data_IF_966373119249
#
_entry.id   IF_966373119249
#
_cell.length_a   1.000
_cell.length_b   1.000
_cell.length_c   1.000
_cell.angle_alpha   90.00
_cell.angle_beta   90.00
_cell.angle_gamma   90.00
#
_symmetry.space_group_name_H-M   'P 1'
#
loop_
_entity.id
_entity.type
_entity.pdbx_description
1 polymer ?
#
# COMPACT_ATOMS: atom_id res chain seq x y z
N UNK A 1 -2.63 -1.67 -33.74
CA UNK A 1 -1.97 -0.95 -32.12
C UNK A 1 -2.16 -1.94 -31.14
N UNK A 2 -3.49 -2.56 -31.34
CA UNK A 2 -3.44 -3.54 -29.90
C UNK A 2 -2.76 -4.64 -29.44
N UNK A 3 -1.54 -5.26 -29.99
CA UNK A 3 -0.76 -6.04 -29.30
C UNK A 3 0.41 -5.62 -28.96
N UNK A 4 0.82 -4.44 -28.75
CA UNK A 4 2.08 -3.84 -28.06
C UNK A 4 1.69 -2.39 -27.36
N UNK A 5 0.89 -2.02 -27.58
CA UNK A 5 0.35 -0.94 -26.58
C UNK A 5 -0.88 -0.83 -26.72
N UNK A 6 -1.36 -0.71 -25.06
CA UNK A 6 -3.17 -0.28 -24.30
C UNK A 6 -3.39 0.77 -24.12
N UNK A 7 -4.32 1.67 -24.69
CA UNK A 7 -4.92 2.56 -24.21
C UNK A 7 -6.39 2.64 -23.57
N UNK A 8 -6.65 2.92 -22.34
CA UNK A 8 -7.51 3.15 -21.71
C UNK A 8 -7.92 4.43 -21.47
N UNK A 9 -8.82 4.78 -22.14
CA UNK A 9 -9.47 6.16 -21.70
C UNK A 9 -10.74 5.51 -20.55
N UNK A 10 -10.70 6.59 -19.82
CA UNK A 10 -11.90 6.97 -18.90
C UNK A 10 -12.57 7.93 -18.90
N UNK A 11 -13.58 8.21 -18.11
CA UNK A 11 -14.95 9.26 -17.96
C UNK A 11 -15.58 8.90 -16.79
N UNK A 12 -15.49 9.79 -15.39
CA UNK A 12 -16.54 9.61 -14.59
C UNK A 12 -16.95 11.08 -14.18
N UNK A 13 -18.02 10.76 -13.67
CA UNK A 13 -19.62 11.80 -13.12
C UNK A 13 -19.44 11.33 -12.27
N UNK A 14 -19.37 12.10 -11.08
CA UNK A 14 -19.79 12.65 -9.50
C UNK A 14 -20.99 13.70 -9.29
N UNK A 15 -22.24 13.37 -8.87
CA UNK A 15 -23.00 14.44 -8.10
C UNK A 15 -22.31 13.77 -6.62
N UNK A 16 -23.05 15.21 -6.11
CA UNK A 16 -23.41 15.32 -4.34
C UNK A 16 -24.41 15.65 -3.86
N UNK A 17 -24.97 15.08 -3.17
CA UNK A 17 -26.44 15.68 -2.35
C UNK A 17 -26.21 16.00 -1.22
N UNK A 18 -26.39 17.52 -0.58
CA UNK A 18 -26.06 17.66 0.95
C UNK A 18 -27.29 17.97 1.23
N UNK A 19 -28.21 17.69 2.38
CA UNK A 19 -29.06 18.01 3.49
C UNK A 19 -28.26 18.44 4.70
N UNK A 20 -28.77 19.62 4.83
CA UNK A 20 -28.31 20.48 6.09
C UNK A 20 -29.35 21.29 6.87
N UNK A 21 -29.09 21.20 8.22
CA UNK A 21 -30.53 21.54 8.89
C UNK A 21 -29.93 22.59 9.65
N UNK A 22 -28.74 23.13 10.01
CA UNK A 22 -28.31 23.99 10.89
C UNK A 22 -26.60 24.33 9.79
N UNK A 23 -26.44 24.80 8.49
CA UNK A 23 -25.43 25.27 8.21
C UNK A 23 -25.39 26.86 7.65
N UNK A 24 -24.81 27.42 7.62
CA UNK A 24 -24.79 28.70 7.25
C UNK A 24 -23.43 28.68 6.50
N UNK A 25 -23.21 29.05 5.16
CA UNK A 25 -21.94 29.57 3.96
C UNK A 25 -21.34 30.24 4.67
N UNK A 26 -20.34 30.63 3.93
CA UNK A 26 -19.31 32.03 4.18
C UNK A 26 -20.07 33.02 3.41
N UNK A 27 -21.30 32.95 2.62
CA UNK A 27 -21.99 34.58 1.98
C UNK A 27 -23.04 34.11 2.92
N UNK A 28 -23.24 33.61 4.42
CA UNK A 28 -24.25 33.78 4.74
C UNK A 28 -25.82 33.01 4.64
N UNK A 29 -25.66 32.61 3.61
CA UNK A 29 -26.84 31.50 3.23
C UNK A 29 -27.43 30.40 3.65
N UNK A 30 -28.59 29.97 4.01
CA UNK A 30 -28.87 29.13 5.30
C UNK A 30 -29.99 27.94 4.88
N UNK A 31 -29.67 27.69 3.00
CA UNK A 31 -30.30 27.09 2.29
C UNK A 31 -30.31 25.40 2.68
N UNK A 32 -31.26 24.84 3.17
CA UNK A 32 -31.34 23.55 3.22
C UNK A 32 -30.81 22.36 2.26
N UNK A 33 -30.35 22.49 0.81
CA UNK A 33 -30.40 21.62 -0.05
C UNK A 33 -29.16 22.28 -1.21
N UNK A 34 -28.34 21.57 -0.81
CA UNK A 34 -26.94 21.78 -1.61
C UNK A 34 -26.37 20.81 -3.03
N UNK A 35 -25.96 21.01 -3.94
CA UNK A 35 -25.91 20.39 -5.31
C UNK A 35 -24.24 20.18 -5.32
N UNK A 36 -23.71 19.56 -6.12
CA UNK A 36 -22.68 19.69 -6.41
C UNK A 36 -22.30 18.45 -7.71
N UNK A 37 -21.54 18.75 -8.60
CA UNK A 37 -21.33 17.84 -9.96
C UNK A 37 -20.04 18.25 -10.30
N UNK A 38 -19.10 17.08 -10.34
CA UNK A 38 -17.62 17.24 -11.07
C UNK A 38 -17.83 15.52 -11.95
N UNK A 39 -16.68 16.42 -13.05
CA UNK A 39 -16.50 14.97 -14.19
C UNK A 39 -15.11 15.27 -13.92
N UNK A 40 -14.23 13.86 -14.26
CA UNK A 40 -12.98 13.59 -14.49
C UNK A 40 -13.10 12.73 -16.00
N UNK A 41 -11.80 13.28 -16.72
CA UNK A 41 -11.59 12.61 -17.81
C UNK A 41 -9.99 12.20 -18.10
N UNK A 42 -9.63 11.19 -19.12
CA UNK A 42 -7.99 10.85 -19.09
C UNK A 42 -8.35 9.79 -20.13
N UNK A 43 -6.71 9.26 -19.77
CA UNK A 43 -6.59 7.91 -20.51
C UNK A 43 -4.92 7.65 -19.66
N UNK A 44 -4.71 6.70 -20.10
CA UNK A 44 -3.50 5.79 -19.68
C UNK A 44 -3.06 5.00 -20.55
N UNK A 45 -2.09 5.12 -21.53
CA UNK A 45 -1.39 4.67 -22.60
C UNK A 45 0.14 3.58 -21.79
N UNK A 46 -0.04 2.27 -22.44
CA UNK A 46 1.02 1.54 -21.62
C UNK A 46 1.53 0.47 -22.86
N UNK A 47 2.80 0.18 -22.54
CA UNK A 47 3.27 -0.94 -23.44
C UNK A 47 3.84 -2.22 -22.50
N UNK A 48 3.88 -3.29 -22.98
CA UNK A 48 4.74 -4.38 -22.12
C UNK A 48 5.79 -5.29 -23.13
N UNK A 49 6.85 -5.15 -22.65
CA UNK A 49 7.95 -5.42 -23.87
C UNK A 49 8.37 -6.94 -22.50
N UNK A 50 8.34 -7.88 -23.11
CA UNK A 50 9.12 -9.39 -22.37
C UNK A 50 10.22 -9.16 -22.92
N UNK A 51 11.65 -10.46 -21.98
CA UNK A 51 12.87 -10.65 -22.67
C UNK A 51 12.72 -12.10 -21.23
N UNK A 52 12.70 -13.02 -22.20
CA UNK A 52 12.98 -14.41 -21.03
C UNK A 52 14.75 -14.28 -21.24
N UNK A 53 15.46 -14.62 -19.79
CA UNK A 53 16.66 -15.03 -19.55
C UNK A 53 17.21 -17.04 -19.61
N UNK A 54 17.71 -17.05 -19.83
CA UNK A 54 18.14 -18.30 -18.96
C UNK A 54 18.89 -18.05 -17.66
N UNK A 55 19.00 -18.97 -16.63
CA UNK A 55 19.26 -18.43 -15.58
C UNK A 55 20.32 -19.56 -15.07
N UNK A 56 19.74 -20.42 -15.05
CA UNK A 56 20.22 -22.10 -14.75
C UNK A 56 20.73 -22.29 -13.31
N UNK A 57 19.67 -21.53 -12.70
CA UNK A 57 20.00 -21.45 -10.64
C UNK A 57 19.46 -22.51 -10.84
N UNK A 58 19.88 -23.11 -9.10
CA UNK A 58 18.88 -24.09 -8.41
C UNK A 58 17.64 -24.25 -7.85
N UNK A 59 16.89 -22.94 -8.26
CA UNK A 59 15.11 -22.70 -8.17
C UNK A 59 14.51 -22.34 -9.74
N UNK A 60 15.38 -21.92 -10.85
CA UNK A 60 15.00 -21.47 -11.62
C UNK A 60 15.61 -21.73 -12.88
N UNK A 61 15.18 -22.75 -13.98
CA UNK A 61 15.63 -22.63 -15.33
C UNK A 61 15.83 -21.71 -16.39
N UNK A 62 15.10 -20.37 -16.24
CA UNK A 62 14.53 -18.97 -16.87
C UNK A 62 13.84 -18.04 -15.70
N UNK A 63 14.23 -17.00 -15.99
CA UNK A 63 13.22 -15.62 -15.55
C UNK A 63 13.50 -14.66 -16.96
N UNK A 64 11.60 -14.52 -16.95
CA UNK A 64 11.07 -13.55 -17.87
C UNK A 64 11.53 -12.20 -16.86
N UNK A 65 11.83 -11.28 -17.42
CA UNK A 65 11.88 -10.16 -17.34
C UNK A 65 10.64 -9.08 -17.82
N UNK A 66 9.82 -8.50 -17.39
CA UNK A 66 8.26 -7.70 -17.96
C UNK A 66 9.09 -6.21 -17.61
N UNK A 67 9.07 -5.48 -18.91
CA UNK A 67 9.44 -3.98 -18.36
C UNK A 67 7.63 -3.38 -18.42
N UNK A 68 7.08 -2.66 -18.44
CA UNK A 68 5.59 -1.77 -18.47
C UNK A 68 5.97 -0.39 -18.52
N UNK A 69 6.63 0.68 -19.60
CA UNK A 69 6.18 1.70 -19.26
C UNK A 69 5.09 2.28 -19.26
N UNK A 70 4.58 3.41 -18.73
CA UNK A 70 3.11 3.88 -19.25
C UNK A 70 3.04 5.71 -18.83
N UNK A 71 2.24 5.80 -19.52
CA UNK A 71 1.74 7.74 -19.45
C UNK A 71 0.58 7.70 -19.24
N UNK A 72 -0.41 8.51 -18.24
CA UNK A 72 -1.45 8.98 -17.90
C UNK A 72 -2.12 10.50 -18.02
N UNK A 73 -2.77 10.66 -18.46
CA UNK A 73 -3.16 12.31 -18.36
C UNK A 73 -4.44 11.80 -17.97
N UNK A 74 -4.64 13.10 -16.54
CA UNK A 74 -5.82 13.05 -15.94
C UNK A 74 -6.08 14.46 -16.21
N UNK A 75 -7.63 14.71 -15.99
CA UNK A 75 -8.43 16.31 -15.94
C UNK A 75 -9.51 16.44 -15.32
N UNK A 76 -9.29 17.28 -13.83
CA UNK A 76 -10.42 16.91 -12.99
C UNK A 76 -10.69 18.91 -12.88
N UNK A 77 -11.86 19.54 -13.40
CA UNK A 77 -11.93 20.42 -13.63
C UNK A 77 -12.28 21.02 -11.63
N UNK A 78 -11.31 22.17 -11.25
CA UNK A 78 -12.31 23.27 -10.43
C UNK A 78 -13.32 23.69 -10.03
N UNK A 79 -13.69 23.28 -9.85
CA UNK A 79 -15.55 23.26 -8.92
C UNK A 79 -15.82 24.49 -7.45
N UNK A 80 -16.17 25.48 -7.28
CA UNK A 80 -16.38 26.25 -6.21
C UNK A 80 -17.07 25.23 -5.33
N UNK A 81 -16.50 25.47 -4.12
CA UNK A 81 -16.63 24.03 -3.20
C UNK A 81 -17.01 25.15 -1.93
N UNK A 82 -16.57 26.43 -1.90
CA UNK A 82 -16.51 26.92 -0.43
C UNK A 82 -17.66 27.14 0.28
N UNK A 83 -19.11 27.08 -0.45
CA UNK A 83 -19.72 27.14 -0.14
C UNK A 83 -20.57 25.75 0.65
N UNK A 84 -19.73 24.57 0.45
CA UNK A 84 -20.53 23.63 0.49
C UNK A 84 -20.25 22.84 1.92
N UNK A 85 -20.61 22.48 3.11
CA UNK A 85 -20.48 21.67 4.15
C UNK A 85 -19.05 20.54 3.98
N UNK A 86 -18.38 20.50 5.04
CA UNK A 86 -17.36 19.93 5.28
C UNK A 86 -17.46 18.75 6.58
N UNK A 87 -17.54 17.32 6.08
CA UNK A 87 -17.91 16.64 7.08
C UNK A 87 -16.78 15.37 6.86
N UNK A 88 -16.23 15.22 5.52
CA UNK A 88 -15.18 14.08 5.66
C UNK A 88 -14.10 14.39 4.47
N UNK A 89 -13.25 14.06 3.92
CA UNK A 89 -12.28 13.93 2.56
C UNK A 89 -12.72 14.01 1.65
N UNK A 90 -14.09 13.28 1.60
CA UNK A 90 -15.15 12.95 0.18
C UNK A 90 -15.37 14.54 -0.28
N UNK A 91 -15.89 15.21 0.17
CA UNK A 91 -16.43 16.53 0.23
C UNK A 91 -15.36 17.98 -0.06
N UNK A 92 -13.95 17.73 0.23
CA UNK A 92 -13.13 18.42 -0.97
C UNK A 92 -12.55 17.67 -1.83
N UNK A 93 -12.84 18.08 -3.08
CA UNK A 93 -12.27 17.45 -4.11
C UNK A 93 -11.02 18.16 -4.91
N UNK A 94 -9.66 17.99 -4.45
CA UNK A 94 -9.09 19.15 -5.87
C UNK A 94 -8.99 18.69 -6.91
N UNK A 95 -9.03 20.01 -7.68
CA UNK A 95 -8.79 19.68 -9.20
C UNK A 95 -7.30 19.09 -9.43
N UNK A 96 -8.02 18.41 -10.54
CA UNK A 96 -6.53 17.67 -10.74
C UNK A 96 -6.55 17.98 -12.71
N UNK A 97 -5.03 18.67 -12.97
CA UNK A 97 -4.29 18.64 -14.45
C UNK A 97 -2.98 18.23 -14.33
N UNK A 98 -2.62 16.55 -14.70
CA UNK A 98 -1.66 16.28 -14.79
C UNK A 98 -1.25 15.17 -15.73
N UNK A 99 -0.24 15.20 -15.70
CA UNK A 99 0.61 13.74 -16.83
C UNK A 99 1.60 13.38 -15.81
N UNK A 100 0.68 11.94 -15.90
CA UNK A 100 1.92 10.95 -14.92
C UNK A 100 2.66 9.86 -15.66
N UNK A 101 3.74 9.60 -15.57
CA UNK A 101 4.81 8.76 -15.72
C UNK A 101 5.30 7.78 -15.13
N UNK A 102 4.99 6.03 -15.58
CA UNK A 102 5.58 4.85 -14.83
C UNK A 102 6.17 4.25 -15.58
N UNK A 103 7.24 3.15 -14.69
CA UNK A 103 7.73 2.17 -15.25
C UNK A 103 8.03 0.86 -14.06
N UNK A 104 7.26 0.05 -14.95
CA UNK A 104 7.36 -0.95 -13.85
C UNK A 104 8.07 -2.21 -14.07
N UNK A 105 8.79 -2.88 -13.66
CA UNK A 105 9.68 -3.82 -13.78
C UNK A 105 8.82 -5.27 -13.13
N UNK A 106 8.53 -6.80 -13.74
CA UNK A 106 8.30 -7.42 -13.49
C UNK A 106 8.86 -8.77 -13.54
N UNK A 107 9.58 -9.23 -12.38
CA UNK A 107 10.42 -10.67 -12.74
C UNK A 107 9.83 -11.75 -12.18
N UNK A 108 9.73 -13.07 -13.51
CA UNK A 108 8.76 -14.28 -13.40
C UNK A 108 9.38 -15.13 -13.05
N UNK A 109 9.94 -16.03 -12.25
CA UNK A 109 10.93 -17.36 -12.37
C UNK A 109 10.18 -18.49 -13.16
N UNK A 110 10.48 -19.23 -13.54
CA UNK A 110 9.83 -20.77 -14.64
C UNK A 110 10.79 -21.96 -13.49
N UNK A 111 10.19 -22.84 -13.32
CA UNK A 111 11.09 -23.93 -12.72
C UNK A 111 9.94 -25.12 -13.17
N UNK A 112 10.96 -26.44 -14.01
CA UNK A 112 10.23 -27.28 -14.59
C UNK A 112 10.45 -28.58 -13.42
N UNK A 113 9.32 -28.91 -13.08
CA UNK A 113 9.29 -30.41 -12.00
C UNK A 113 8.61 -31.02 -12.56
N UNK A 114 9.10 -32.09 -12.44
CA UNK A 114 8.91 -33.85 -12.93
C UNK A 114 7.33 -33.96 -12.18
N UNK A 115 6.70 -34.25 -12.24
CA UNK A 115 5.24 -35.13 -11.80
C UNK A 115 5.51 -36.83 -11.29
N UNK A 116 4.54 -37.35 -10.47
CA UNK A 116 4.79 -38.31 -10.14
C UNK A 116 4.82 -39.55 -11.59
N UNK A 117 4.03 -38.86 -12.60
CA UNK A 117 3.63 -39.56 -13.40
C UNK A 117 4.95 -39.62 -14.51
N UNK A 118 5.82 -38.88 -14.47
CA UNK A 118 6.63 -38.78 -15.27
C UNK A 118 6.76 -37.23 -16.04
N UNK A 119 5.52 -36.85 -15.96
CA UNK A 119 5.29 -35.79 -16.66
C UNK A 119 6.31 -34.20 -16.39
N UNK A 120 6.71 -33.84 -17.27
CA UNK A 120 7.52 -32.77 -16.95
C UNK A 120 6.31 -31.16 -17.07
N UNK A 121 6.29 -30.60 -16.09
CA UNK A 121 5.22 -29.42 -16.02
C UNK A 121 6.36 -28.15 -15.30
N UNK A 122 5.99 -27.07 -15.93
CA UNK A 122 6.17 -25.65 -15.71
C UNK A 122 5.67 -25.08 -14.61
N UNK A 123 6.28 -24.93 -13.53
CA UNK A 123 5.78 -23.76 -12.74
C UNK A 123 6.24 -22.71 -12.44
N UNK A 124 5.52 -21.29 -12.20
CA UNK A 124 5.89 -20.35 -12.43
C UNK A 124 5.56 -19.68 -10.69
N UNK A 125 6.24 -19.19 -10.59
CA UNK A 125 6.90 -17.80 -9.42
C UNK A 125 7.39 -16.74 -9.84
N UNK A 126 6.45 -15.42 -9.41
CA UNK A 126 6.66 -14.14 -9.15
C UNK A 126 7.88 -13.86 -8.23
N UNK A 127 9.08 -13.34 -8.56
CA UNK A 127 10.12 -13.28 -7.69
C UNK A 127 10.14 -11.58 -7.19
N UNK A 128 8.74 -10.76 -7.89
CA UNK A 128 8.72 -9.64 -7.89
C UNK A 128 8.38 -8.22 -8.56
N UNK A 129 8.03 -7.25 -8.07
CA UNK A 129 7.76 -6.06 -8.90
C UNK A 129 8.16 -4.61 -8.13
N UNK A 130 8.58 -3.85 -9.01
CA UNK A 130 9.40 -2.65 -8.76
C UNK A 130 9.02 -1.71 -9.51
N UNK A 131 8.28 -0.82 -9.08
CA UNK A 131 7.45 0.10 -9.64
C UNK A 131 8.00 2.13 -9.21
N UNK A 132 8.85 2.82 -10.42
CA UNK A 132 8.68 3.79 -10.26
C UNK A 132 8.34 4.81 -11.10
N UNK A 133 7.75 5.79 -10.44
CA UNK A 133 6.52 6.70 -11.20
C UNK A 133 6.38 8.27 -10.15
N UNK A 134 6.26 9.14 -11.15
CA UNK A 134 6.18 10.32 -10.59
C UNK A 134 4.69 11.32 -12.14
N UNK A 135 4.48 12.24 -10.73
CA UNK A 135 3.46 12.83 -11.20
C UNK A 135 3.81 14.30 -12.14
N UNK A 136 3.73 15.41 -12.75
CA UNK A 136 3.59 16.39 -13.63
C UNK A 136 2.52 17.10 -13.42
N UNK A 137 2.36 18.46 -12.75
CA UNK A 137 1.36 19.09 -12.65
C UNK A 137 1.32 19.88 -13.68
N UNK A 138 0.28 20.14 -14.48
CA UNK A 138 0.15 21.22 -15.58
C UNK A 138 -0.70 22.38 -15.29
N UNK A 139 -0.25 22.87 -13.50
CA UNK A 139 -0.94 24.20 -13.36
C UNK A 139 0.19 25.03 -13.06
N UNK A 140 0.01 25.90 -14.35
CA UNK A 140 0.85 27.06 -15.22
C UNK A 140 0.08 28.16 -14.60
N UNK A 141 -1.25 28.53 -14.33
CA UNK A 141 -1.77 30.16 -14.73
C UNK A 141 -2.60 30.79 -13.72
N UNK A 142 -3.16 30.00 -12.04
CA UNK A 142 -4.18 30.30 -11.26
C UNK A 142 -3.71 31.02 -10.01
N UNK A 143 -2.52 30.02 -9.31
CA UNK A 143 -2.47 30.58 -8.20
C UNK A 143 -1.56 31.74 -8.30
N UNK A 144 -1.26 32.53 -8.87
CA UNK A 144 -0.39 33.33 -9.37
C UNK A 144 0.90 33.43 -8.42
N UNK A 145 1.03 34.71 -7.50
CA UNK A 145 2.31 34.83 -6.33
C UNK A 145 2.49 33.03 -5.70
N UNK A 146 1.25 32.35 -5.50
CA UNK A 146 1.08 31.81 -4.48
C UNK A 146 1.69 30.50 -4.68
N UNK A 147 1.61 30.12 -6.02
CA UNK A 147 1.62 28.81 -6.84
C UNK A 147 2.87 28.57 -6.04
N UNK A 148 3.25 27.51 -5.35
CA UNK A 148 4.62 26.91 -4.93
C UNK A 148 4.72 26.06 -6.63
N UNK A 149 6.14 26.49 -7.10
CA UNK A 149 7.03 26.70 -8.31
C UNK A 149 7.50 25.16 -8.10
N UNK A 150 6.54 24.25 -8.34
CA UNK A 150 6.50 22.78 -8.10
C UNK A 150 5.68 21.73 -8.89
N UNK A 151 6.13 21.88 -10.16
CA UNK A 151 5.20 21.15 -11.04
C UNK A 151 5.40 19.52 -11.29
N UNK A 152 6.33 19.04 -10.79
CA UNK A 152 6.39 17.99 -10.51
C UNK A 152 6.25 17.59 -8.63
N UNK A 153 5.85 16.45 -8.80
CA UNK A 153 5.52 15.58 -7.82
C UNK A 153 6.98 14.79 -7.01
N UNK A 154 6.74 14.33 -6.15
CA UNK A 154 7.79 13.18 -5.29
C UNK A 154 8.17 12.35 -6.17
N UNK A 155 9.43 11.59 -6.51
CA UNK A 155 9.44 10.45 -7.14
C UNK A 155 9.33 9.58 -6.11
N UNK A 156 8.29 8.66 -6.72
CA UNK A 156 7.73 7.26 -6.31
C UNK A 156 8.21 6.21 -6.33
N UNK A 157 8.45 5.13 -5.33
CA UNK A 157 9.10 3.66 -5.48
C UNK A 157 8.04 2.82 -4.69
N UNK A 158 7.47 1.65 -5.57
CA UNK A 158 6.77 0.94 -4.90
C UNK A 158 7.28 -0.56 -5.17
N UNK A 159 7.84 -1.38 -4.60
CA UNK A 159 8.64 -2.52 -4.67
C UNK A 159 7.89 -3.80 -3.69
N UNK A 160 7.94 -5.00 -4.55
CA UNK A 160 7.53 -6.11 -3.58
C UNK A 160 7.99 -7.24 -4.22
N UNK A 161 9.49 -7.90 -3.41
CA UNK A 161 10.11 -8.70 -4.15
C UNK A 161 10.29 -9.74 -3.25
N UNK A 162 10.79 -10.98 -3.51
CA UNK A 162 10.83 -12.60 -2.78
C UNK A 162 11.94 -13.69 -4.34
N UNK A 163 13.01 -12.71 -3.23
CA UNK A 163 14.74 -13.14 -3.53
C UNK A 163 14.88 -14.57 -3.48
N UNK A 164 13.97 -15.18 -2.41
CA UNK A 164 14.14 -16.79 -1.86
C UNK A 164 12.88 -17.01 -0.92
N UNK A 165 12.61 -18.29 -1.43
CA UNK A 165 11.69 -18.81 -0.83
C UNK A 165 10.72 -18.21 0.91
N UNK A 166 12.46 -18.27 1.49
CA UNK A 166 11.86 -18.05 2.78
C UNK A 166 12.18 -16.17 3.18
N UNK A 167 12.33 -15.50 2.26
CA UNK A 167 12.44 -14.04 2.43
C UNK A 167 11.48 -13.16 0.96
N UNK A 168 10.48 -11.96 1.93
CA UNK A 168 9.80 -11.22 1.78
C UNK A 168 10.45 -10.09 1.78
N UNK A 169 10.34 -8.84 0.97
CA UNK A 169 10.63 -7.65 0.74
C UNK A 169 9.64 -6.75 0.02
N UNK A 170 8.93 -5.47 0.97
CA UNK A 170 8.41 -4.51 0.54
C UNK A 170 8.77 -3.01 1.15
N UNK A 171 8.90 -2.39 -0.12
CA UNK A 171 9.52 -0.78 -0.03
C UNK A 171 8.49 -0.11 -0.33
N UNK A 172 7.63 0.82 -0.01
CA UNK A 172 6.90 2.26 -0.74
C UNK A 172 7.79 3.65 -0.25
N UNK A 173 8.35 4.48 -1.44
CA UNK A 173 9.09 5.63 -0.83
C UNK A 173 8.67 6.67 -1.76
N UNK A 174 8.55 8.21 -1.18
CA UNK A 174 8.79 9.09 -1.77
C UNK A 174 9.69 9.98 -1.50
N UNK A 175 10.33 10.44 -2.33
CA UNK A 175 11.65 11.38 -2.72
C UNK A 175 10.97 12.34 -3.28
N UNK A 176 11.56 13.62 -2.13
CA UNK A 176 11.32 15.08 -3.38
C UNK A 176 12.27 15.63 -4.09
N UNK A 177 12.27 15.67 -5.38
CA UNK A 177 13.75 16.43 -6.24
C UNK A 177 13.84 17.83 -5.25
N UNK A 178 12.76 18.59 -4.87
CA UNK A 178 13.20 19.79 -4.57
C UNK A 178 13.70 20.21 -3.09
N UNK A 179 13.86 19.24 -2.41
CA UNK A 179 14.73 19.79 -1.20
C UNK A 179 15.31 18.32 -1.09
N UNK A 180 15.19 17.03 -1.39
CA UNK A 180 16.27 16.23 -1.69
C UNK A 180 16.16 15.03 -0.30
N UNK A 181 15.07 15.31 0.48
CA UNK A 181 14.47 14.08 1.30
C UNK A 181 13.04 13.17 0.65
N UNK A 182 13.68 12.30 2.16
CA UNK A 182 11.97 11.26 1.83
C UNK A 182 11.10 12.43 2.31
N UNK A 183 9.83 12.37 1.78
CA UNK A 183 8.71 12.40 2.61
C UNK A 183 8.06 11.42 2.85
N UNK A 184 8.27 10.17 2.45
CA UNK A 184 7.59 8.75 3.02
C UNK A 184 8.76 7.45 2.66
N UNK A 185 9.26 6.85 4.00
CA UNK A 185 10.07 5.50 3.75
C UNK A 185 9.75 4.50 4.44
N UNK A 186 8.83 3.57 3.85
CA UNK A 186 8.60 2.49 4.46
C UNK A 186 9.11 1.22 3.96
N UNK A 187 9.68 0.02 4.96
CA UNK A 187 10.43 -0.80 4.32
C UNK A 187 9.46 -1.81 5.47
N UNK A 188 9.73 -3.05 4.86
CA UNK A 188 9.00 -3.98 5.62
C UNK A 188 10.06 -5.79 5.13
N UNK A 189 10.70 -6.94 5.94
CA UNK A 189 11.41 -7.72 5.65
C UNK A 189 10.66 -8.42 6.39
N UNK A 190 10.50 -9.59 5.88
CA UNK A 190 9.87 -11.00 6.46
C UNK A 190 10.59 -11.91 6.03
N UNK A 191 11.14 -12.80 7.17
CA UNK A 191 12.09 -14.04 6.93
C UNK A 191 11.04 -15.33 7.29
N UNK A 192 10.81 -16.28 6.76
CA UNK A 192 10.48 -17.48 7.32
C UNK A 192 10.98 -18.86 7.70
N UNK A 193 10.17 -19.75 8.21
CA UNK A 193 10.75 -20.61 8.04
C UNK A 193 9.95 -22.11 7.54
N UNK A 194 10.65 -23.17 7.03
CA UNK A 194 9.21 -24.24 6.52
C UNK A 194 8.51 -25.04 7.56
N UNK A 195 9.30 -24.56 9.02
CA UNK A 195 8.45 -25.00 9.93
C UNK A 195 7.09 -23.71 10.37
N UNK A 196 6.93 -22.99 9.85
CA UNK A 196 6.27 -21.72 9.84
C UNK A 196 6.59 -20.27 10.84
N UNK A 197 7.72 -20.61 11.53
CA UNK A 197 8.56 -19.35 12.16
C UNK A 197 8.27 -18.04 11.15
N UNK A 198 8.20 -16.89 11.73
CA UNK A 198 8.46 -15.86 11.24
C UNK A 198 9.34 -14.68 11.64
N UNK A 199 9.94 -14.10 10.99
CA UNK A 199 10.56 -13.00 11.70
C UNK A 199 10.21 -11.64 10.74
N UNK A 200 9.43 -10.13 11.52
CA UNK A 200 8.95 -9.48 10.62
C UNK A 200 9.46 -7.68 11.10
N UNK A 201 10.39 -7.35 10.28
CA UNK A 201 10.92 -6.31 10.84
C UNK A 201 10.31 -4.82 9.80
N UNK A 202 9.84 -4.23 10.41
CA UNK A 202 9.04 -3.03 9.52
C UNK A 202 9.84 -1.87 9.95
N UNK A 203 10.19 -0.74 9.04
CA UNK A 203 10.79 0.72 9.19
C UNK A 203 9.74 1.48 8.75
N UNK A 204 8.89 2.67 9.47
CA UNK A 204 7.97 3.17 8.88
C UNK A 204 8.55 4.67 8.94
N UNK A 205 8.57 5.61 7.70
CA UNK A 205 8.83 7.27 8.45
C UNK A 205 8.26 7.94 6.98
N UNK A 206 7.54 9.11 7.93
CA UNK A 206 6.41 10.09 7.43
C UNK A 206 7.28 11.44 8.07
N UNK A 207 7.33 12.28 7.08
CA UNK A 207 8.30 13.68 7.27
C UNK A 207 7.10 14.23 8.43
N UNK A 208 7.81 14.71 9.60
CA UNK A 208 7.06 15.42 10.62
C UNK A 208 6.36 15.07 11.30
N UNK A 209 5.70 13.43 10.83
CA UNK A 209 4.76 12.63 11.54
C UNK A 209 5.10 11.69 12.53
N UNK A 210 5.79 10.99 11.64
CA UNK A 210 6.28 9.05 12.42
C UNK A 210 7.31 8.61 11.83
N UNK A 211 8.20 8.25 12.64
CA UNK A 211 9.35 7.67 12.57
C UNK A 211 9.43 6.53 13.31
N UNK A 212 8.88 5.00 12.89
CA UNK A 212 8.99 4.19 13.97
C UNK A 212 9.72 2.97 13.50
N UNK A 213 10.01 1.78 14.80
CA UNK A 213 10.92 0.50 14.43
C UNK A 213 10.39 -0.41 15.23
N UNK A 214 9.39 -1.38 13.71
CA UNK A 214 8.40 -3.01 14.49
C UNK A 214 9.16 -4.02 14.21
N UNK A 215 9.26 -4.84 15.28
CA UNK A 215 9.36 -5.89 15.17
C UNK A 215 8.88 -6.69 15.85
N UNK A 216 8.36 -8.09 14.66
CA UNK A 216 7.50 -9.05 15.78
C UNK A 216 8.46 -10.68 15.33
N UNK A 217 8.26 -11.26 16.53
CA UNK A 217 8.45 -12.82 16.14
C UNK A 217 7.63 -13.70 16.13
N UNK A 218 7.12 -14.22 15.08
CA UNK A 218 6.07 -15.54 15.69
C UNK A 218 6.65 -17.47 15.35
N UNK A 219 6.50 -17.72 16.59
CA UNK A 219 6.94 -19.03 16.65
C UNK A 219 6.23 -20.64 16.44
N UNK A 220 5.92 -21.17 15.97
CA UNK A 220 5.61 -22.69 16.08
C UNK A 220 6.18 -23.22 17.31
N UNK A 221 5.77 -23.62 18.31
CA UNK A 221 6.17 -24.31 19.36
C UNK A 221 5.95 -25.80 19.11
N UNK A 222 4.24 -25.55 18.45
CA UNK A 222 3.57 -27.05 18.69
C UNK A 222 2.93 -27.23 16.84
N UNK A 223 2.46 -28.17 16.73
CA UNK A 223 1.33 -27.89 15.54
C UNK A 223 -0.32 -27.78 16.12
N UNK A 224 -0.41 -26.99 17.16
CA UNK A 224 -1.65 -26.28 17.58
C UNK A 224 -1.01 -25.03 18.39
N UNK A 225 0.18 -25.35 18.82
CA UNK A 225 0.29 -24.11 19.82
C UNK A 225 1.72 -23.23 19.15
N UNK A 226 1.32 -21.76 19.17
CA UNK A 226 2.11 -20.55 18.80
C UNK A 226 2.69 -19.20 19.94
N UNK A 227 3.41 -19.16 19.75
CA UNK A 227 3.69 -18.00 20.63
C UNK A 227 4.54 -16.92 19.67
N UNK A 228 4.15 -15.83 20.00
CA UNK A 228 4.31 -14.56 19.10
C UNK A 228 4.88 -13.19 20.17
N UNK A 229 6.08 -12.48 19.98
CA UNK A 229 6.23 -11.31 21.00
C UNK A 229 6.95 -10.22 19.41
N UNK A 230 5.70 -9.08 19.99
CA UNK A 230 6.27 -7.74 19.14
C UNK A 230 6.30 -6.81 20.09
N UNK A 231 7.47 -5.69 19.31
CA UNK A 231 7.90 -4.51 19.68
C UNK A 231 7.86 -3.43 18.44
N UNK A 232 7.07 -2.50 19.01
CA UNK A 232 7.29 -1.18 18.84
C UNK A 232 7.86 -0.01 18.91
N UNK A 233 8.84 0.97 18.46
CA UNK A 233 9.27 1.80 18.88
C UNK A 233 9.36 3.28 18.35
N UNK A 234 8.97 4.14 18.93
CA UNK A 234 8.81 5.51 17.85
C UNK A 234 10.70 5.71 18.43
N UNK A 235 11.49 5.95 16.97
CA UNK A 235 12.56 6.47 17.02
C UNK A 235 12.67 7.86 17.26
N UNK A 236 12.05 8.78 17.07
CA UNK A 236 12.19 10.51 17.29
C UNK A 236 12.26 10.48 18.44
N UNK A 237 11.12 10.35 19.44
CA UNK A 237 11.20 10.66 20.56
C UNK A 237 11.86 9.48 21.44
N UNK A 238 12.64 8.50 20.72
CA UNK A 238 13.16 7.38 21.72
C UNK A 238 11.87 6.77 22.21
N UNK A 239 10.57 6.58 22.47
CA UNK A 239 9.43 6.12 23.60
C UNK A 239 8.80 4.29 22.71
N UNK A 240 8.71 3.50 23.58
CA UNK A 240 8.20 2.63 23.32
C UNK A 240 6.80 2.75 23.27
N UNK A 241 6.32 2.61 22.08
CA UNK A 241 4.73 3.06 21.18
C UNK A 241 4.20 1.60 21.80
N UNK A 242 4.23 0.13 22.06
CA UNK A 242 4.08 -0.68 21.88
C UNK A 242 4.67 -2.08 22.03
N UNK A 243 4.60 -3.16 23.20
CA UNK A 243 5.02 -4.60 23.61
C UNK A 243 4.06 -5.19 23.47
N UNK A 244 3.77 -6.80 22.58
CA UNK A 244 2.53 -7.85 22.84
C UNK A 244 3.28 -8.75 22.86
N UNK A 245 2.85 -9.70 23.89
CA UNK A 245 3.60 -11.14 24.36
C UNK A 245 2.16 -11.62 24.19
N UNK A 246 2.19 -13.06 23.50
CA UNK A 246 0.91 -13.87 23.21
C UNK A 246 1.46 -15.31 22.90
N UNK A 247 0.52 -15.96 23.18
CA UNK A 247 -0.29 -18.14 23.34
C UNK A 247 -0.84 -17.68 22.62
N UNK A 248 -1.04 -18.55 21.47
CA UNK A 248 -2.17 -19.13 21.00
C UNK A 248 -2.34 -20.57 20.69
N UNK A 249 -3.96 -21.56 21.23
CA UNK A 249 -3.46 -22.56 21.00
C UNK A 249 -4.51 -22.56 19.67
N UNK A 250 -4.37 -23.17 18.70
CA UNK A 250 -5.10 -23.61 17.72
C UNK A 250 -5.92 -24.99 17.40
N UNK A 251 -6.91 -25.17 17.23
CA UNK A 251 -7.47 -26.71 16.87
C UNK A 251 -8.34 -26.75 15.76
N UNK A 252 -8.99 -27.62 15.39
CA UNK A 252 -9.44 -27.90 13.98
C UNK A 252 -10.78 -26.60 13.79
N UNK A 253 -11.53 -26.38 14.68
CA UNK A 253 -12.78 -25.67 14.89
C UNK A 253 -12.89 -24.61 15.85
N UNK A 254 -11.75 -24.20 16.96
CA UNK A 254 -11.80 -23.18 17.64
C UNK A 254 -10.05 -22.69 18.04
N UNK A 255 -9.91 -21.75 17.89
CA UNK A 255 -8.72 -20.74 18.61
C UNK A 255 -9.04 -20.28 20.07
N UNK A 256 -7.95 -20.24 21.18
CA UNK A 256 -7.62 -19.40 22.09
C UNK A 256 -6.37 -19.04 22.48
N UNK A 257 -6.31 -17.65 22.80
CA UNK A 257 -4.75 -16.90 22.52
C UNK A 257 -5.40 -16.00 23.88
N UNK A 258 -4.30 -15.55 24.32
CA UNK A 258 -3.87 -14.84 25.63
C UNK A 258 -2.93 -14.27 25.33
N UNK A 259 -3.14 -12.97 25.11
CA UNK A 259 -2.04 -11.76 24.99
C UNK A 259 -1.83 -10.73 26.30
N UNK A 260 -0.37 -10.53 26.48
CA UNK A 260 -0.15 -9.11 27.06
C UNK A 260 0.30 -8.34 26.86
N UNK A 261 -0.61 -6.85 26.50
CA UNK A 261 0.13 -5.73 25.44
C UNK A 261 0.09 -4.50 26.61
N UNK A 262 1.70 -3.83 26.45
CA UNK A 262 2.14 -2.92 27.19
C UNK A 262 2.29 -1.80 26.39
N UNK A 263 1.89 -0.74 26.28
CA UNK A 263 1.62 1.00 26.20
C UNK A 263 2.55 1.73 26.91
N UNK A 264 2.82 3.15 26.28
CA UNK A 264 3.23 4.00 27.48
C UNK A 264 2.23 4.53 28.41
N UNK A 265 0.72 3.91 28.47
CA UNK A 265 -0.43 4.76 28.53
C UNK A 265 -0.81 3.46 29.58
N UNK A 266 -0.99 2.50 29.17
CA UNK A 266 -1.11 1.20 29.77
C UNK A 266 -1.03 -0.31 29.44
N UNK A 267 -1.50 -1.29 30.51
CA UNK A 267 -1.22 -2.61 30.41
C UNK A 267 -2.49 -3.33 30.00
N UNK A 268 -2.77 -4.35 29.52
CA UNK A 268 -3.52 -5.23 29.16
C UNK A 268 -3.29 -6.31 28.51
N UNK A 269 -4.50 -7.09 29.75
CA UNK A 269 -4.37 -8.65 29.50
C UNK A 269 -5.46 -8.69 28.71
N UNK A 270 -5.79 -9.63 27.40
CA UNK A 270 -6.59 -10.01 26.57
C UNK A 270 -6.59 -11.51 26.90
N UNK A 271 -8.06 -12.39 27.19
CA UNK A 271 -8.20 -13.30 26.92
C UNK A 271 -9.35 -13.77 25.44
N UNK A 272 -8.98 -14.18 24.68
CA UNK A 272 -9.73 -14.23 23.45
C UNK A 272 -9.99 -15.72 22.91
N UNK A 273 -11.15 -16.38 22.54
CA UNK A 273 -12.00 -17.62 22.54
C UNK A 273 -12.26 -16.66 20.56
N UNK A 274 -12.05 -17.50 19.29
CA UNK A 274 -12.19 -17.69 18.32
C UNK A 274 -13.10 -19.04 17.79
N UNK A 275 -14.18 -19.28 17.51
CA UNK A 275 -14.96 -20.04 16.64
C UNK A 275 -15.01 -19.98 15.35
N UNK A 276 -14.09 -21.11 14.41
CA UNK A 276 -13.80 -20.46 12.90
C UNK A 276 -15.34 -21.25 12.61
N UNK A 277 -15.55 -19.85 11.78
CA UNK A 277 -16.73 -19.53 11.27
C UNK A 277 -17.79 -18.86 11.78
N UNK A 278 -17.92 -18.82 13.05
CA UNK A 278 -18.90 -17.90 13.91
C UNK A 278 -18.92 -16.71 13.90
N UNK A 279 -16.98 -16.39 14.72
CA UNK A 279 -16.66 -15.58 15.31
C UNK A 279 -15.92 -15.00 16.18
N UNK A 280 -15.34 -14.12 16.45
CA UNK A 280 -14.20 -14.12 17.47
C UNK A 280 -14.88 -13.46 19.21
N UNK A 281 -14.61 -14.11 20.18
CA UNK A 281 -15.27 -13.30 21.11
C UNK A 281 -14.08 -13.40 22.60
N UNK A 282 -14.44 -12.08 23.02
CA UNK A 282 -12.97 -11.87 24.25
C UNK A 282 -13.00 -10.91 25.27
N UNK A 283 -12.40 -10.85 26.15
CA UNK A 283 -12.38 -9.93 26.90
C UNK A 283 -11.09 -8.52 26.92
N UNK A 284 -11.34 -7.20 26.56
CA UNK A 284 -9.77 -6.72 27.02
C UNK A 284 -9.78 -5.57 27.83
#
# INVERSE_FOLDING_TARGET
WGKYAAFHPFVSLRGTAYHTDHYIDIDEDDDVLRFRGIYEVGGDLTTRLNRVFAANTPFSDKIQHQVTPGIGYRFLPQVDQDTLPFFDELDDIEESNKLSWFLTHRFTARNPVVTKDGTQVNTYRELGWIRVFQDYRINHERDGAAAENRSWSDIGLDARVYPFSFLFLNAELAWSPYNYHFNTLNLDTTLTTPRGDALTTSYRYALDTRESWYTRLDLRITRSLTAYHSFEKDLESDTTIETRTGVRLNSACWAMGLEIQESDLDTRIAFMISLKGIGEFGSQ
#
